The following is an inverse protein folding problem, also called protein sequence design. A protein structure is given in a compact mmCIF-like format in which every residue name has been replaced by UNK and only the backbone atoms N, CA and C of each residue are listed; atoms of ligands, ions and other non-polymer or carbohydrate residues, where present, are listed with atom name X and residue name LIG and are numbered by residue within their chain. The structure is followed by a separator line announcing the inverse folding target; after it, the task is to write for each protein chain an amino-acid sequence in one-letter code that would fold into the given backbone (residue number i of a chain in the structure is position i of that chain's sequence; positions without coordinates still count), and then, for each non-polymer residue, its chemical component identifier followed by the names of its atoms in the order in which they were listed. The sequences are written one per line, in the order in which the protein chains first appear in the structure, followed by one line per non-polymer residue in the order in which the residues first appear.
data_IF_480568087404
#
_entry.id   IF_480568087404
#
_cell.length_a   1.000
_cell.length_b   1.000
_cell.length_c   1.000
_cell.angle_alpha   90.00
_cell.angle_beta   90.00
_cell.angle_gamma   90.00
#
_symmetry.space_group_name_H-M   'P 1'
#
loop_
_entity.id
_entity.type
_entity.pdbx_description
1 polymer ?
#
# COMPACT_ATOMS: atom_id res chain seq x y z
N UNK A 1 -0.03 1.99 19.84
CA UNK A 1 -0.23 1.50 18.59
C UNK A 1 0.40 -0.09 18.87
N UNK A 2 -0.50 -0.73 18.31
CA UNK A 2 -0.15 -2.81 18.22
C UNK A 2 -0.15 -2.94 16.44
N UNK A 3 0.89 -3.49 16.44
CA UNK A 3 0.98 -4.16 14.89
C UNK A 3 1.18 -5.64 15.09
N UNK A 4 0.21 -6.33 14.05
CA UNK A 4 0.13 -7.77 14.00
C UNK A 4 -0.23 -8.29 12.58
N UNK A 5 1.45 -8.69 12.32
CA UNK A 5 1.42 -9.62 11.04
C UNK A 5 0.22 -10.43 10.43
N UNK A 6 -0.53 -10.37 9.32
CA UNK A 6 -1.33 -11.33 8.73
C UNK A 6 -1.37 -11.67 7.48
N UNK A 7 -2.42 -11.67 6.96
CA UNK A 7 -2.55 -12.09 5.24
C UNK A 7 -3.84 -11.77 4.40
N UNK A 8 -3.65 -11.36 3.03
CA UNK A 8 -4.69 -10.62 2.58
C UNK A 8 -6.61 -11.42 2.71
N UNK A 9 -6.39 -12.82 3.78
CA UNK A 9 -8.25 -13.07 4.23
C UNK A 9 -8.24 -12.61 5.42
N UNK A 10 -7.79 -12.24 5.95
CA UNK A 10 -8.01 -11.47 7.33
C UNK A 10 -8.81 -10.27 7.34
N UNK A 11 -10.05 -10.56 7.60
CA UNK A 11 -11.21 -9.73 7.85
C UNK A 11 -11.33 -8.08 8.08
N UNK A 12 -9.94 -7.97 9.15
CA UNK A 12 -9.97 -6.60 9.53
C UNK A 12 -9.28 -5.96 8.40
N UNK A 13 -8.20 -6.04 7.81
CA UNK A 13 -7.14 -6.15 6.49
C UNK A 13 -8.39 -6.08 5.39
N UNK A 14 -9.14 -6.55 4.99
CA UNK A 14 -10.51 -6.49 4.00
C UNK A 14 -10.89 -5.30 4.71
N UNK A 15 -11.87 -5.33 5.80
CA UNK A 15 -12.48 -4.01 6.10
C UNK A 15 -11.89 -2.80 5.24
N UNK A 16 -10.52 -2.91 5.94
CA UNK A 16 -9.83 -1.89 5.83
C UNK A 16 -9.31 -1.11 4.10
N UNK A 17 -9.22 -2.13 3.31
CA UNK A 17 -9.61 -2.18 1.93
C UNK A 17 -10.49 -1.79 1.88
N UNK A 18 -11.69 -2.09 1.78
CA UNK A 18 -13.18 -1.24 1.66
C UNK A 18 -12.84 0.20 2.28
N UNK A 19 -12.71 0.92 3.19
CA UNK A 19 -12.41 2.06 3.68
C UNK A 19 -11.40 2.55 2.61
N UNK A 20 -10.46 2.01 1.89
CA UNK A 20 -9.14 2.84 1.16
C UNK A 20 -10.48 2.93 -0.50
N UNK A 21 -11.09 2.03 -0.74
CA UNK A 21 -11.55 2.27 -1.83
C UNK A 21 -12.55 3.19 -1.72
N UNK A 22 -13.32 3.16 -0.77
CA UNK A 22 -14.24 4.19 -0.54
C UNK A 22 -13.41 6.01 -0.43
N UNK A 23 -12.26 5.68 0.13
CA UNK A 23 -10.95 6.95 0.10
C UNK A 23 -11.28 7.45 -1.60
N UNK A 24 -10.36 6.14 -1.99
CA UNK A 24 -9.92 6.81 -3.39
C UNK A 24 -11.21 6.84 -4.44
N UNK A 25 -12.26 6.04 -4.59
CA UNK A 25 -13.45 6.75 -5.33
C UNK A 25 -14.02 8.15 -4.93
N UNK A 26 -13.98 8.73 -3.68
CA UNK A 26 -14.12 9.83 -3.46
C UNK A 26 -12.98 11.11 -4.06
N UNK A 27 -11.73 10.47 -3.64
CA UNK A 27 -11.09 11.48 -4.32
C UNK A 27 -10.86 11.65 -5.68
N UNK A 28 -11.24 10.40 -6.51
CA UNK A 28 -11.30 10.73 -7.87
C UNK A 28 -12.83 10.42 -8.51
N UNK A 29 -13.45 10.88 -7.81
CA UNK A 29 -15.27 11.17 -7.95
C UNK A 29 -15.99 10.24 -8.61
N UNK A 30 -15.31 8.77 -8.00
CA UNK A 30 -16.74 7.66 -8.44
C UNK A 30 -15.98 6.45 -8.57
N UNK A 31 -16.38 5.14 -8.45
CA UNK A 31 -15.26 4.14 -9.20
C UNK A 31 -15.34 3.90 -10.71
N UNK A 32 -15.97 4.43 -11.11
CA UNK A 32 -15.90 4.59 -12.84
C UNK A 32 -14.53 5.22 -13.36
N UNK A 33 -14.26 6.34 -12.51
CA UNK A 33 -12.63 6.78 -12.56
C UNK A 33 -11.78 6.12 -12.31
N UNK A 34 -11.90 4.83 -11.56
CA UNK A 34 -10.80 4.14 -11.53
C UNK A 34 -11.03 2.98 -11.93
N UNK A 35 -12.10 2.65 -12.38
CA UNK A 35 -12.25 1.55 -13.89
C UNK A 35 -11.03 0.88 -14.32
N UNK A 36 -10.15 1.28 -14.78
CA UNK A 36 -8.46 0.89 -15.63
C UNK A 36 -7.70 0.48 -14.42
N UNK A 37 -7.95 0.72 -13.06
CA UNK A 37 -7.08 0.21 -11.76
C UNK A 37 -7.78 -0.86 -11.31
N UNK A 38 -8.95 -1.00 -10.69
CA UNK A 38 -9.69 -2.34 -9.86
C UNK A 38 -9.44 -3.10 -10.05
N UNK A 39 -9.15 -3.76 -10.98
CA UNK A 39 -9.03 -5.59 -11.45
C UNK A 39 -7.60 -5.72 -11.24
N UNK A 40 -7.14 -4.62 -10.58
CA UNK A 40 -5.51 -5.07 -10.13
C UNK A 40 -5.21 -4.98 -8.84
N UNK A 41 -6.32 -4.51 -7.72
CA UNK A 41 -6.48 -4.58 -6.61
C UNK A 41 -7.57 -5.71 -6.13
N UNK A 42 -7.15 -6.99 -6.44
CA UNK A 42 -7.61 -8.37 -5.76
C UNK A 42 -6.41 -8.20 -4.53
N UNK A 43 -7.49 -8.98 -3.58
CA UNK A 43 -6.62 -9.68 -1.93
C UNK A 43 -6.09 -10.80 -1.86
N UNK A 44 -6.95 -12.19 -2.79
CA UNK A 44 -6.78 -13.24 -2.73
C UNK A 44 -5.36 -13.78 -2.92
N UNK A 45 -4.41 -12.94 -3.67
CA UNK A 45 -2.77 -13.34 -3.81
C UNK A 45 -1.87 -12.44 -2.89
N UNK A 46 -2.60 -11.98 -1.73
CA UNK A 46 -1.73 -11.03 -0.97
C UNK A 46 -1.60 -11.75 0.53
N UNK A 47 -0.29 -11.89 0.34
CA UNK A 47 0.13 -12.66 1.85
C UNK A 47 1.15 -12.17 2.82
N UNK A 48 1.50 -11.15 2.65
CA UNK A 48 2.09 -10.36 3.90
C UNK A 48 1.40 -9.15 4.02
N UNK A 49 0.76 -9.37 5.20
CA UNK A 49 0.05 -7.83 5.61
C UNK A 49 0.49 -7.84 7.09
N UNK A 50 0.53 -6.03 7.23
CA UNK A 50 0.48 -5.46 8.47
C UNK A 50 -0.49 -4.59 8.89
N UNK A 51 -1.21 -5.14 10.17
CA UNK A 51 -2.10 -4.13 10.82
C UNK A 51 -1.68 -2.84 11.32
N UNK A 52 -2.00 -2.30 11.89
CA UNK A 52 -2.06 -1.57 13.01
C UNK A 52 -3.52 -1.40 13.93
N UNK A 53 -3.36 -1.59 14.73
CA UNK A 53 -4.44 -1.72 15.92
C UNK A 53 -4.64 -0.04 16.89
N UNK A 54 -5.68 -0.01 17.42
CA UNK A 54 -6.01 0.85 18.33
C UNK A 54 -6.79 0.20 19.60
N UNK A 55 -6.31 -0.64 19.99
CA UNK A 55 -6.58 -1.60 21.21
C UNK A 55 -7.47 -2.28 20.20
N UNK A 56 -8.34 -3.01 20.17
CA UNK A 56 -9.12 -3.83 19.31
C UNK A 56 -9.74 -3.33 17.63
N UNK A 57 -9.36 -1.89 17.66
CA UNK A 57 -9.90 -1.25 16.36
C UNK A 57 -8.86 -0.94 15.32
N UNK A 58 -8.96 -2.01 14.45
CA UNK A 58 -8.01 -1.50 12.75
C UNK A 58 -7.90 -0.09 12.62
N UNK A 59 -7.00 0.51 12.73
CA UNK A 59 -6.77 1.69 12.40
C UNK A 59 -5.60 2.00 10.93
N UNK A 60 -4.88 0.46 10.75
CA UNK A 60 -4.48 0.93 9.56
C UNK A 60 -3.80 -0.43 8.69
N UNK A 61 -3.54 -0.21 7.63
CA UNK A 61 -2.77 -1.57 7.14
C UNK A 61 -1.59 -1.44 5.97
N UNK A 62 -0.81 -2.44 5.57
CA UNK A 62 0.05 -1.90 4.50
C UNK A 62 0.29 -3.72 4.22
N UNK A 63 0.74 -3.82 2.78
CA UNK A 63 1.18 -5.20 2.35
C UNK A 63 1.62 -5.27 1.15
N UNK A 64 2.17 -6.33 1.05
CA UNK A 64 3.06 -6.38 -0.17
C UNK A 64 2.59 -7.90 -0.77
N UNK A 65 2.81 -7.90 -2.17
CA UNK A 65 2.81 -9.52 -2.79
C UNK A 65 4.61 -9.68 -3.49
N UNK A 66 4.56 -10.53 -4.22
CA UNK A 66 6.00 -10.72 -4.92
C UNK A 66 5.73 -10.74 -6.08
N UNK A 67 6.57 -10.01 -6.50
CA UNK A 67 6.61 -9.24 -8.08
C UNK A 67 7.52 -10.09 -9.01
N UNK A 68 8.52 -10.22 -8.70
CA UNK A 68 9.68 -11.08 -9.26
C UNK A 68 10.65 -11.21 -8.19
N UNK A 69 11.57 -12.27 -8.03
CA UNK A 69 12.66 -12.97 -7.52
C UNK A 69 12.88 -11.36 -6.64
N UNK A 70 13.26 -10.49 -6.84
CA UNK A 70 14.28 -9.38 -6.39
C UNK A 70 13.11 -8.53 -5.20
N UNK A 71 11.78 -7.96 -6.47
CA UNK A 71 11.19 -7.34 -6.03
C UNK A 71 9.87 -7.74 -5.57
N UNK A 72 9.49 -7.31 -4.15
CA UNK A 72 8.24 -7.05 -3.81
C UNK A 72 7.27 -5.60 -4.08
N UNK A 73 6.03 -5.85 -4.40
CA UNK A 73 5.05 -4.87 -4.54
C UNK A 73 4.47 -4.10 -3.62
N UNK A 74 4.40 -2.75 -2.85
CA UNK A 74 3.93 -2.63 -1.74
C UNK A 74 2.24 -2.33 -2.47
N UNK A 75 1.18 -2.85 -1.50
CA UNK A 75 -0.15 -2.83 -1.87
C UNK A 75 -1.02 -2.42 -0.64
N UNK A 76 -1.54 -1.53 -1.14
CA UNK A 76 -3.11 -1.53 -0.26
C UNK A 76 -2.27 -0.83 1.39
N UNK A 77 -1.52 0.36 1.18
CA UNK A 77 -1.30 1.38 2.39
C UNK A 77 -2.98 1.81 2.58
N UNK A 78 -3.44 1.85 3.85
CA UNK A 78 -3.90 2.86 4.17
C UNK A 78 -4.18 3.36 5.44
N UNK A 79 -4.34 4.48 6.18
CA UNK A 79 -4.69 4.76 7.49
C UNK A 79 -5.94 5.21 7.72
N UNK A 80 -7.04 5.00 8.25
CA UNK A 80 -8.40 5.67 9.16
C UNK A 80 -7.73 7.00 9.11
N UNK A 81 -9.02 7.90 8.64
CA UNK A 81 -9.26 9.29 8.92
C UNK A 81 -8.94 10.10 9.75
N UNK A 82 -9.27 9.30 11.12
CA UNK A 82 -9.10 9.33 12.52
C UNK A 82 -8.30 9.26 13.61
N UNK A 83 -7.09 8.50 12.53
CA UNK A 83 -5.89 7.87 12.83
C UNK A 83 -4.72 8.51 11.98
N UNK A 84 -4.88 9.72 10.98
CA UNK A 84 -3.84 9.94 10.42
C UNK A 84 -3.48 11.38 11.27
N UNK A 85 -2.04 11.67 11.12
CA UNK A 85 -1.32 12.36 11.31
C UNK A 85 -0.39 12.01 12.48
N UNK A 86 -0.23 10.41 13.01
CA UNK A 86 0.27 10.23 13.75
C UNK A 86 1.40 9.20 13.88
N UNK A 87 1.94 9.34 12.40
CA UNK A 87 3.40 8.51 12.15
C UNK A 87 2.46 7.33 11.96
N UNK A 88 1.39 6.84 12.17
CA UNK A 88 1.13 5.20 11.61
C UNK A 88 1.71 4.72 10.41
N UNK A 89 1.57 5.39 9.63
CA UNK A 89 2.07 4.86 7.88
C UNK A 89 3.21 4.59 8.08
N UNK A 90 4.06 5.48 8.74
CA UNK A 90 5.60 5.27 8.33
C UNK A 90 5.62 4.08 9.38
N UNK A 91 5.15 3.58 10.34
CA UNK A 91 5.68 2.67 11.52
C UNK A 91 5.36 1.38 10.53
N UNK A 92 4.07 1.32 9.90
CA UNK A 92 3.39 0.52 8.83
C UNK A 92 4.59 -0.41 8.04
N UNK A 93 4.98 0.94 7.33
CA UNK A 93 5.90 0.27 6.45
C UNK A 93 7.17 -0.40 6.65
N UNK A 94 7.77 0.43 7.59
CA UNK A 94 9.23 -0.10 8.55
C UNK A 94 8.85 -1.63 9.13
N UNK A 95 7.89 -2.01 9.42
CA UNK A 95 7.52 -3.51 9.66
C UNK A 95 7.67 -3.97 8.54
N UNK A 96 6.61 -3.60 7.17
CA UNK A 96 6.44 -4.27 6.31
C UNK A 96 7.81 -4.22 5.40
N UNK A 97 8.94 -3.44 5.48
CA UNK A 97 10.01 -3.26 5.05
C UNK A 97 11.19 -4.56 5.77
N UNK A 98 10.89 -4.62 6.78
CA UNK A 98 11.55 -6.00 7.69
C UNK A 98 11.61 -7.34 7.27
N UNK A 99 9.70 -7.02 6.93
CA UNK A 99 9.37 -8.45 6.39
C UNK A 99 9.82 -8.73 5.17
N UNK A 100 9.64 -7.85 4.32
CA UNK A 100 10.06 -8.47 2.79
C UNK A 100 12.04 -8.66 3.23
N UNK A 101 12.54 -7.94 4.02
CA UNK A 101 14.23 -8.47 3.74
C UNK A 101 14.64 -9.65 4.78
N UNK A 102 13.19 -9.89 5.64
CA UNK A 102 13.75 -11.67 6.19
C UNK A 102 13.09 -12.53 4.95
N UNK A 103 12.57 -12.15 4.19
CA UNK A 103 11.69 -13.04 2.67
C UNK A 103 12.73 -13.31 2.03
N UNK A 104 13.67 -12.01 2.19
CA UNK A 104 14.93 -12.07 0.55
C UNK A 104 14.36 -11.31 -0.19
N UNK A 105 13.44 -10.45 -0.09
CA UNK A 105 13.14 -9.42 -1.32
C UNK A 105 14.07 -8.05 -1.00
N UNK A 106 14.84 -7.51 -2.12
CA UNK A 106 16.16 -6.68 -2.58
C UNK A 106 15.16 -5.15 -2.62
N UNK A 107 14.03 -5.22 -2.96
CA UNK A 107 13.34 -3.95 -3.22
C UNK A 107 12.22 -4.13 -3.28
N UNK A 108 11.24 -2.88 -2.89
CA UNK A 108 9.90 -2.78 -2.73
C UNK A 108 9.79 -1.31 -4.03
N UNK A 109 9.03 -2.31 -5.31
CA UNK A 109 7.93 -0.88 -5.87
C UNK A 109 6.65 -0.76 -5.50
N UNK A 110 5.91 0.36 -5.86
CA UNK A 110 4.90 0.67 -5.55
C UNK A 110 4.79 1.55 -6.79
N UNK A 111 3.27 1.59 -7.07
CA UNK A 111 2.60 2.67 -7.96
C UNK A 111 1.88 3.68 -7.35
N UNK A 112 1.60 4.36 -7.50
CA UNK A 112 0.33 5.70 -6.89
C UNK A 112 0.43 6.79 -7.49
N UNK A 113 0.15 8.21 -7.18
CA UNK A 113 0.12 8.88 -8.26
C UNK A 113 -1.04 10.54 -7.62
N UNK A 114 -0.35 11.50 -8.20
CA UNK A 114 -0.08 12.81 -8.17
C UNK A 114 -1.21 13.41 -7.22
N UNK A 115 -2.34 12.49 -7.20
CA UNK A 115 -3.89 13.07 -6.90
C UNK A 115 -3.39 12.81 -5.12
N UNK A 116 -2.85 11.35 -4.90
CA UNK A 116 -2.61 11.06 -3.32
C UNK A 116 -1.35 11.64 -2.53
N UNK A 117 -1.33 12.69 -2.51
CA UNK A 117 -0.43 13.90 -1.67
C UNK A 117 0.44 13.75 -0.60
N UNK A 118 -0.44 12.79 0.58
CA UNK A 118 -0.18 12.41 1.43
C UNK A 118 0.79 11.52 1.16
N UNK A 119 0.25 10.17 0.50
CA UNK A 119 0.84 8.91 0.48
C UNK A 119 2.55 9.02 -0.38
N UNK A 120 2.25 10.28 -1.63
CA UNK A 120 3.66 10.32 -2.29
C UNK A 120 4.57 11.21 -1.39
N UNK A 121 4.10 12.40 -0.64
CA UNK A 121 5.03 12.63 -0.13
C UNK A 121 5.53 11.69 0.97
N UNK A 122 4.80 10.89 1.77
CA UNK A 122 5.48 9.82 2.93
C UNK A 122 6.62 8.91 2.33
N UNK A 123 6.26 8.34 1.06
CA UNK A 123 6.97 7.61 0.28
C UNK A 123 8.73 8.41 -0.24
N UNK A 124 8.44 9.67 -0.68
CA UNK A 124 9.69 10.54 -0.86
C UNK A 124 10.31 10.54 0.47
N UNK A 125 10.02 10.76 1.47
CA UNK A 125 10.78 10.61 2.72
C UNK A 125 10.70 9.96 3.25
N UNK A 126 10.74 8.74 3.01
CA UNK A 126 11.58 7.01 3.30
C UNK A 126 12.05 6.45 2.26
N UNK A 127 12.63 7.27 1.33
CA UNK A 127 13.38 6.97 0.23
C UNK A 127 12.70 6.31 -0.50
N UNK A 128 11.80 6.62 -1.04
CA UNK A 128 11.58 6.01 -2.58
C UNK A 128 11.62 6.70 -3.72
N UNK A 129 12.32 6.39 -4.66
CA UNK A 129 12.27 7.08 -5.67
C UNK A 129 11.71 7.01 -7.13
N UNK A 130 11.25 7.48 -8.09
CA UNK A 130 10.69 7.49 -9.08
C UNK A 130 11.26 6.83 -9.80
N UNK A 131 10.86 5.90 -10.71
CA UNK A 131 11.02 5.05 -11.72
C UNK A 131 9.94 4.71 -13.08
N UNK A 132 10.52 4.26 -14.27
CA UNK A 132 9.51 3.91 -15.17
C UNK A 132 8.20 3.24 -14.63
N UNK A 133 7.14 3.83 -15.50
CA UNK A 133 5.95 2.59 -15.08
C UNK A 133 6.96 0.82 -15.59
N UNK A 134 5.97 0.46 -14.90
CA UNK A 134 6.06 -0.91 -15.24
C UNK A 134 4.93 -1.60 -15.14
N UNK A 135 4.93 -3.20 -15.41
CA UNK A 135 3.78 -4.24 -15.61
C UNK A 135 2.84 -3.48 -16.33
N UNK A 136 1.65 -3.70 -15.67
CA UNK A 136 0.09 -3.21 -16.03
C UNK A 136 0.34 -1.55 -16.33
N UNK A 137 1.30 -0.91 -15.52
CA UNK A 137 0.93 0.52 -15.60
C UNK A 137 2.04 1.16 -16.76
N UNK A 138 2.60 0.42 -17.79
CA UNK A 138 3.21 1.34 -18.56
C UNK A 138 3.07 2.08 -19.35
N UNK A 139 1.14 2.06 -19.42
CA UNK A 139 0.41 2.75 -20.61
C UNK A 139 -0.71 3.79 -19.75
N UNK A 140 -0.42 3.98 -18.19
CA UNK A 140 -1.08 4.69 -17.60
C UNK A 140 -0.31 6.02 -16.93
N UNK A 141 -0.56 7.21 -17.95
CA UNK A 141 0.31 8.00 -17.81
C UNK A 141 -0.16 8.72 -16.44
N UNK A 142 -1.57 8.97 -15.92
CA UNK A 142 -1.48 9.26 -14.19
C UNK A 142 -0.92 8.21 -13.02
N UNK A 143 -0.13 6.66 -13.67
CA UNK A 143 0.68 6.48 -12.70
C UNK A 143 1.98 6.92 -12.49
N UNK A 144 2.61 6.90 -10.91
CA UNK A 144 3.57 7.19 -10.55
C UNK A 144 4.00 5.75 -10.06
N UNK A 145 5.26 5.42 -10.57
CA UNK A 145 6.04 4.25 -9.74
C UNK A 145 6.89 4.67 -9.08
N UNK A 146 7.31 3.80 -7.87
CA UNK A 146 8.51 4.09 -7.46
C UNK A 146 8.97 2.90 -6.82
N UNK A 147 10.35 2.72 -6.39
CA UNK A 147 11.25 1.76 -5.92
C UNK A 147 12.28 2.40 -4.84
N UNK A 148 11.97 1.51 -4.06
CA UNK A 148 13.26 1.74 -2.57
C UNK A 148 13.89 0.53 -2.66
N UNK A 149 15.76 0.50 -2.53
CA UNK A 149 16.26 -0.45 -2.17
C UNK A 149 16.13 -0.82 -0.65
N UNK A 150 16.17 -2.13 -0.29
CA UNK A 150 15.40 -2.25 0.76
C UNK A 150 16.67 -3.02 1.79
#
# INVERSE_FOLDING_TARGET
MRFEYTDGCSKDFIELCHGLDDFLNELVGGEENRSEYIQYNKLDDIHDVVIAYDNDIPAGCASFKKYDDDHAEVKRVFVKKEYRGQGISNDLMKMLEERAREKGFMYFILESGEPLVAAMALYRKIGYKVIPNYGQYINMKESVCMEKKL
#
